data_IF_365420397560
#
_entry.id   IF_365420397560
#
_cell.length_a   1.000
_cell.length_b   1.000
_cell.length_c   1.000
_cell.angle_alpha   90.00
_cell.angle_beta   90.00
_cell.angle_gamma   90.00
#
_symmetry.space_group_name_H-M   'P 1'
#
loop_
_entity.id
_entity.type
_entity.pdbx_description
1 polymer ?
#
# COMPACT_ATOMS: atom_id res chain seq x y z
N UNK A 1 -43.85 27.78 30.06
CA UNK A 1 -43.57 26.82 28.82
C UNK A 1 -42.61 27.59 27.73
N UNK A 2 -42.07 28.97 28.20
CA UNK A 2 -40.97 29.17 26.76
C UNK A 2 -39.71 29.19 26.83
N UNK A 3 -39.21 28.41 28.09
CA UNK A 3 -37.59 27.90 28.27
C UNK A 3 -37.41 26.62 28.24
N UNK A 4 -38.26 25.40 27.94
CA UNK A 4 -38.08 24.45 27.04
C UNK A 4 -37.94 24.35 25.91
N UNK A 5 -38.69 25.39 24.99
CA UNK A 5 -38.57 25.33 23.56
C UNK A 5 -37.24 26.17 23.21
N UNK A 6 -37.10 27.55 23.82
CA UNK A 6 -35.72 27.99 23.80
C UNK A 6 -34.17 26.62 23.70
N UNK A 7 -34.42 26.02 25.13
CA UNK A 7 -33.24 24.90 25.44
C UNK A 7 -33.33 23.89 23.99
N UNK A 8 -34.62 23.68 24.06
CA UNK A 8 -34.63 22.11 22.44
C UNK A 8 -34.28 23.16 20.88
N UNK A 9 -34.19 24.45 21.10
CA UNK A 9 -33.76 24.94 19.81
C UNK A 9 -32.25 25.05 20.07
N UNK A 10 -31.40 25.21 20.94
CA UNK A 10 -30.22 25.35 21.46
C UNK A 10 -29.32 24.28 21.22
N UNK A 11 -29.98 22.94 21.49
CA UNK A 11 -29.47 21.73 21.40
C UNK A 11 -29.74 21.38 19.76
N UNK A 12 -30.97 21.75 19.06
CA UNK A 12 -30.96 21.59 17.88
C UNK A 12 -29.70 21.74 16.93
N UNK A 13 -29.98 23.28 17.61
CA UNK A 13 -28.61 24.37 16.62
C UNK A 13 -27.29 23.74 16.94
N UNK A 14 -26.72 23.33 18.18
CA UNK A 14 -25.62 22.78 18.72
C UNK A 14 -25.70 20.88 18.08
N UNK A 15 -26.33 20.01 17.75
CA UNK A 15 -26.18 19.54 17.09
C UNK A 15 -26.41 19.42 15.25
N UNK A 16 -26.98 20.25 14.78
CA UNK A 16 -26.78 20.44 13.47
C UNK A 16 -24.99 21.64 13.32
N UNK A 17 -24.90 22.24 14.00
CA UNK A 17 -23.81 22.98 13.99
C UNK A 17 -21.92 21.72 13.91
N UNK A 18 -22.36 20.62 14.84
CA UNK A 18 -21.57 19.99 14.89
C UNK A 18 -21.70 18.70 13.91
N UNK A 19 -23.02 18.44 13.50
CA UNK A 19 -22.98 18.12 11.91
C UNK A 19 -22.51 18.93 10.81
N UNK A 20 -21.81 19.88 10.42
CA UNK A 20 -21.97 20.99 9.73
C UNK A 20 -20.29 20.80 10.29
N UNK A 21 -19.68 20.65 11.23
CA UNK A 21 -18.39 20.68 11.32
C UNK A 21 -17.74 19.66 10.66
N UNK A 22 -18.34 18.44 10.96
CA UNK A 22 -17.96 16.84 11.04
C UNK A 22 -18.04 16.59 9.86
N UNK A 23 -18.88 17.44 8.35
CA UNK A 23 -19.24 17.06 6.83
C UNK A 23 -17.94 18.42 6.33
N UNK A 24 -17.44 19.10 6.96
CA UNK A 24 -16.10 19.94 6.09
C UNK A 24 -14.78 19.39 6.22
N UNK A 25 -14.47 18.06 6.94
CA UNK A 25 -13.17 17.27 7.69
C UNK A 25 -12.70 16.38 6.49
N UNK A 26 -13.99 15.96 5.48
CA UNK A 26 -13.33 14.94 4.85
C UNK A 26 -13.25 15.61 3.37
N UNK A 27 -12.85 17.15 2.62
CA UNK A 27 -12.44 17.42 1.74
C UNK A 27 -10.52 18.46 1.75
N UNK A 28 -9.88 17.64 1.94
CA UNK A 28 -8.75 17.98 1.87
C UNK A 28 -8.79 17.53 0.38
N UNK A 29 -8.78 18.66 -0.09
CA UNK A 29 -8.34 19.13 -1.82
C UNK A 29 -6.50 19.24 -2.19
N UNK A 30 -6.45 18.58 -3.11
CA UNK A 30 -5.11 18.18 -3.63
C UNK A 30 -5.33 19.88 -4.95
N UNK A 31 -4.55 20.57 -5.03
CA UNK A 31 -4.37 21.48 -5.77
C UNK A 31 -4.31 21.21 -7.48
N UNK A 32 -4.23 19.81 -7.71
CA UNK A 32 -4.58 19.47 -8.97
C UNK A 32 -4.87 17.81 -8.51
N UNK A 33 -6.07 17.53 -9.22
CA UNK A 33 -6.50 16.41 -9.13
C UNK A 33 -6.48 15.42 -10.38
N UNK A 34 -5.80 14.06 -10.61
CA UNK A 34 -6.15 13.71 -11.61
C UNK A 34 -7.39 12.98 -12.45
N UNK A 35 -7.32 12.95 -13.48
CA UNK A 35 -8.88 12.47 -13.77
C UNK A 35 -9.06 11.14 -13.63
N UNK A 36 -9.93 10.61 -13.31
CA UNK A 36 -10.76 9.30 -13.11
C UNK A 36 -10.53 8.62 -13.58
N UNK A 37 -10.11 6.96 -13.25
CA UNK A 37 -9.86 6.04 -14.97
C UNK A 37 -11.12 5.62 -15.51
N UNK A 38 -12.54 6.17 -15.01
CA UNK A 38 -13.58 5.66 -15.89
C UNK A 38 -13.89 7.02 -16.84
N UNK A 39 -13.50 7.99 -16.66
CA UNK A 39 -13.55 9.03 -17.22
C UNK A 39 -12.49 9.26 -18.71
N UNK A 40 -11.67 8.24 -18.76
CA UNK A 40 -10.65 8.09 -19.46
C UNK A 40 -11.01 6.55 -20.30
N UNK A 41 -10.62 6.87 -21.85
CA UNK A 41 -10.60 5.74 -22.85
C UNK A 41 -9.75 5.90 -23.68
N UNK A 42 -8.81 4.61 -23.78
CA UNK A 42 -7.83 4.75 -25.22
C UNK A 42 -8.27 3.97 -26.52
N UNK A 43 -7.88 4.96 -27.20
CA UNK A 43 -8.63 4.62 -28.58
C UNK A 43 -7.37 3.44 -29.01
N UNK A 44 -8.41 3.17 -30.02
CA UNK A 44 -7.32 2.07 -31.37
C UNK A 44 -5.91 2.23 -31.04
N UNK A 45 -4.68 2.03 -31.12
CA UNK A 45 -3.36 2.14 -30.79
C UNK A 45 -2.98 1.06 -30.21
N UNK A 46 -1.48 0.83 -30.24
CA UNK A 46 -0.43 0.08 -29.58
C UNK A 46 -0.68 -0.28 -27.85
N UNK A 47 -1.50 0.94 -27.23
CA UNK A 47 -1.62 0.92 -25.94
C UNK A 47 -3.07 0.29 -25.93
N UNK A 48 -3.63 0.54 -26.38
CA UNK A 48 -5.02 -0.61 -26.51
C UNK A 48 -5.23 -1.55 -26.63
N UNK A 49 -4.08 -2.14 -26.93
CA UNK A 49 -3.93 -3.64 -28.14
C UNK A 49 -3.46 -4.25 -26.18
N UNK A 50 -2.39 -3.57 -25.93
CA UNK A 50 -1.70 -3.78 -24.68
C UNK A 50 -2.31 -3.94 -23.47
N UNK A 51 -3.39 -3.04 -23.27
CA UNK A 51 -4.58 -2.98 -22.35
C UNK A 51 -5.68 -4.07 -22.48
N UNK A 52 -5.45 -4.76 -23.79
CA UNK A 52 -6.53 -5.71 -24.39
C UNK A 52 -5.92 -7.47 -23.81
N UNK A 53 -4.73 -7.63 -23.81
CA UNK A 53 -3.59 -8.62 -23.97
C UNK A 53 -3.59 -8.60 -22.21
N UNK A 54 -3.00 -7.55 -21.38
CA UNK A 54 -3.60 -7.48 -20.23
C UNK A 54 -4.88 -8.24 -19.29
N UNK A 55 -5.92 -7.59 -20.27
CA UNK A 55 -7.01 -8.16 -19.53
C UNK A 55 -7.33 -9.78 -19.71
N UNK A 56 -7.13 -10.09 -20.52
CA UNK A 56 -6.57 -11.91 -21.31
C UNK A 56 -6.14 -12.34 -20.31
N UNK A 57 -5.07 -11.76 -20.23
CA UNK A 57 -4.13 -12.23 -18.87
C UNK A 57 -4.55 -12.37 -17.36
N UNK A 58 -5.11 -11.22 -16.71
CA UNK A 58 -5.91 -11.58 -16.04
C UNK A 58 -6.52 -12.27 -15.62
N UNK A 59 -7.95 -12.51 -16.94
CA UNK A 59 -8.82 -13.33 -16.91
C UNK A 59 -8.10 -14.70 -16.71
N UNK A 60 -6.90 -15.14 -17.47
CA UNK A 60 -6.33 -16.36 -17.61
C UNK A 60 -6.21 -16.93 -16.03
N UNK A 61 -5.68 -16.09 -14.91
CA UNK A 61 -5.46 -16.31 -13.45
C UNK A 61 -6.74 -16.87 -13.05
N UNK A 62 -6.55 -17.71 -12.09
CA UNK A 62 -7.44 -18.24 -11.45
C UNK A 62 -7.13 -17.77 -9.70
N UNK A 63 -8.33 -16.55 -9.02
CA UNK A 63 -8.22 -16.75 -8.00
C UNK A 63 -8.34 -17.58 -7.00
N UNK A 64 -8.50 -18.75 -6.38
CA UNK A 64 -8.19 -19.42 -5.97
C UNK A 64 -6.74 -20.20 -5.49
N UNK A 65 -5.97 -19.99 -6.80
CA UNK A 65 -4.60 -20.36 -6.40
C UNK A 65 -4.31 -19.49 -5.82
N UNK A 66 -4.46 -17.93 -6.10
CA UNK A 66 -3.59 -17.15 -5.41
C UNK A 66 -4.10 -16.48 -3.72
N UNK A 67 -5.69 -17.29 -3.82
CA UNK A 67 -5.97 -17.72 -2.29
C UNK A 67 -5.80 -18.68 -1.79
N UNK A 68 -4.86 -19.25 -1.69
CA UNK A 68 -4.46 -20.81 -1.54
C UNK A 68 -4.13 -20.78 0.19
N UNK A 69 -2.79 -19.49 0.13
CA UNK A 69 -2.58 -19.44 1.48
C UNK A 69 -3.03 -18.61 2.66
N UNK A 70 -4.14 -17.88 1.95
CA UNK A 70 -5.39 -16.81 2.65
C UNK A 70 -5.86 -18.18 3.64
N UNK A 71 -6.12 -19.18 3.06
CA UNK A 71 -7.07 -20.09 2.96
C UNK A 71 -6.43 -20.89 4.04
N UNK A 72 -5.51 -21.35 3.91
CA UNK A 72 -4.31 -22.51 5.15
C UNK A 72 -4.35 -21.69 5.86
N UNK A 73 -3.97 -20.35 6.11
CA UNK A 73 -3.83 -19.16 7.13
C UNK A 73 -4.70 -19.53 8.09
N UNK A 74 -5.72 -19.41 7.51
CA UNK A 74 -7.12 -19.14 8.05
C UNK A 74 -7.69 -20.05 8.80
N UNK A 75 -7.22 -21.38 8.46
CA UNK A 75 -7.72 -22.61 8.97
C UNK A 75 -8.73 -23.65 8.27
N UNK A 76 -8.97 -22.89 7.04
CA UNK A 76 -10.04 -23.10 5.60
C UNK A 76 -9.06 -24.08 4.59
N UNK A 77 -9.98 -25.04 4.39
CA UNK A 77 -9.22 -26.40 3.01
C UNK A 77 -9.16 -24.99 1.71
N UNK A 78 -8.24 -24.76 1.56
CA UNK A 78 -7.96 -24.16 -0.06
C UNK A 78 -8.72 -24.96 -0.94
N UNK A 79 -9.48 -24.09 -2.29
CA UNK A 79 -10.17 -24.58 -3.11
C UNK A 79 -9.12 -25.17 -4.54
N UNK A 80 -7.86 -24.43 -4.94
CA UNK A 80 -7.17 -25.11 -5.79
C UNK A 80 -5.52 -24.89 -4.84
N UNK A 81 -4.52 -25.67 -5.68
CA UNK A 81 -3.09 -25.31 -5.13
C UNK A 81 -2.92 -24.04 -5.63
N UNK A 82 -1.40 -23.78 -4.80
CA UNK A 82 -0.83 -22.10 -5.11
C UNK A 82 -0.28 -22.53 -6.46
N UNK A 83 -0.45 -20.88 -6.93
CA UNK A 83 0.84 -20.93 -8.16
C UNK A 83 2.24 -21.47 -7.48
N UNK A 84 3.35 -21.83 -8.67
CA UNK A 84 4.91 -21.56 -8.32
C UNK A 84 5.70 -20.72 -8.17
N UNK A 85 6.66 -20.36 -8.30
CA UNK A 85 7.56 -19.28 -8.26
C UNK A 85 7.41 -18.46 -7.25
N UNK A 86 7.24 -17.30 -7.41
CA UNK A 86 7.36 -16.53 -5.92
C UNK A 86 5.96 -16.50 -5.05
N UNK A 87 5.04 -17.24 -5.29
CA UNK A 87 3.80 -17.98 -4.34
C UNK A 87 4.16 -19.00 -3.86
N UNK A 88 5.23 -19.76 -3.39
CA UNK A 88 6.05 -20.56 -2.60
C UNK A 88 6.46 -20.10 -1.05
N UNK A 89 6.21 -21.25 -0.31
CA UNK A 89 6.15 -21.24 0.84
C UNK A 89 6.44 -20.00 2.20
N UNK A 90 7.58 -19.42 1.16
CA UNK A 90 8.53 -18.55 2.71
C UNK A 90 8.19 -17.01 1.75
N UNK A 91 7.69 -16.95 1.34
CA UNK A 91 7.42 -15.35 0.05
C UNK A 91 5.85 -15.23 -0.59
N UNK A 92 4.82 -16.11 -0.50
CA UNK A 92 3.92 -16.25 -1.05
C UNK A 92 2.81 -15.49 -0.68
N UNK A 93 2.00 -14.93 -1.38
CA UNK A 93 0.46 -13.94 -1.06
C UNK A 93 0.48 -12.31 -2.03
N UNK A 94 1.73 -12.03 -1.93
CA UNK A 94 1.92 -11.15 -2.59
C UNK A 94 0.91 -10.87 -4.34
N UNK A 95 0.85 -11.81 -4.87
CA UNK A 95 0.10 -11.52 -5.98
C UNK A 95 -1.56 -11.20 -5.86
N UNK A 96 -1.83 -11.71 -4.81
CA UNK A 96 -2.93 -11.53 -4.98
C UNK A 96 -3.63 -10.33 -4.76
N UNK A 97 -2.78 -9.36 -4.00
CA UNK A 97 -2.95 -8.37 -4.11
C UNK A 97 -2.25 -7.08 -5.19
N UNK A 98 -1.70 -7.47 -5.65
CA UNK A 98 -1.67 -6.65 -6.78
C UNK A 98 -2.68 -7.32 -8.45
N UNK A 99 -3.21 -8.60 -7.95
CA UNK A 99 -4.13 -9.02 -8.76
C UNK A 99 -5.68 -8.28 -8.54
N UNK A 100 -6.05 -8.36 -7.40
CA UNK A 100 -7.26 -7.42 -6.95
C UNK A 100 -6.79 -5.40 -7.03
N UNK A 101 -5.65 -4.90 -7.12
CA UNK A 101 -5.58 -3.75 -8.08
C UNK A 101 -5.76 -3.61 -9.23
N UNK A 102 -4.92 -4.34 -10.13
CA UNK A 102 -5.11 -4.52 -11.29
C UNK A 102 -6.69 -4.60 -11.90
N UNK A 103 -7.12 -5.76 -11.18
CA UNK A 103 -8.79 -6.47 -11.99
C UNK A 103 -9.94 -4.91 -11.42
N UNK A 104 -9.44 -4.17 -10.33
CA UNK A 104 -10.53 -2.96 -10.12
C UNK A 104 -10.04 -2.06 -10.99
N UNK A 105 -8.77 -2.02 -11.19
CA UNK A 105 -8.19 -0.81 -12.51
C UNK A 105 -9.31 -1.23 -13.74
N UNK A 106 -8.74 -1.94 -13.95
CA UNK A 106 -9.09 -2.52 -15.11
C UNK A 106 -10.62 -2.35 -16.01
N UNK A 107 -11.38 -2.59 -14.60
CA UNK A 107 -12.79 -2.40 -14.26
C UNK A 107 -13.21 -1.13 -14.56
N UNK A 108 -12.53 -0.54 -13.96
CA UNK A 108 -12.54 1.32 -14.03
C UNK A 108 -12.53 1.81 -15.52
N UNK A 109 -11.36 1.26 -16.00
CA UNK A 109 -10.86 2.11 -16.83
C UNK A 109 -11.57 1.01 -18.62
N UNK A 110 -12.32 0.30 -18.33
CA UNK A 110 -13.20 -0.82 -19.20
C UNK A 110 -14.25 -1.02 -19.30
N UNK A 111 -14.95 -0.75 -17.97
CA UNK A 111 -16.67 -0.85 -17.83
C UNK A 111 -16.45 -2.37 -17.61
N UNK A 112 -15.32 -2.93 -17.90
CA UNK A 112 -15.99 -4.50 -18.27
C UNK A 112 -16.74 -5.14 -16.99
N UNK A 113 -17.63 -5.68 -17.01
CA UNK A 113 -18.20 -6.38 -15.59
C UNK A 113 -17.20 -7.65 -14.72
N UNK A 114 -16.97 -8.40 -15.47
CA UNK A 114 -16.05 -9.54 -15.46
C UNK A 114 -14.45 -9.38 -14.20
N UNK A 115 -14.00 -8.52 -14.43
CA UNK A 115 -13.09 -7.94 -13.83
C UNK A 115 -13.84 -7.65 -12.22
N UNK A 116 -14.89 -6.72 -12.07
CA UNK A 116 -15.37 -6.39 -11.07
C UNK A 116 -16.15 -7.71 -10.20
N UNK A 117 -16.62 -8.67 -10.89
CA UNK A 117 -16.72 -9.89 -10.39
C UNK A 117 -15.93 -10.87 -9.84
N UNK A 118 -14.83 -10.62 -10.69
CA UNK A 118 -13.17 -11.29 -9.86
C UNK A 118 -13.30 -10.54 -8.62
N UNK A 119 -13.15 -9.25 -8.65
CA UNK A 119 -12.84 -8.71 -7.39
C UNK A 119 -13.98 -8.72 -6.13
N UNK A 120 -15.16 -8.47 -6.71
CA UNK A 120 -16.14 -9.79 -5.01
C UNK A 120 -15.90 -11.05 -4.82
N UNK A 121 -15.41 -11.74 -5.92
CA UNK A 121 -15.06 -12.82 -5.51
C UNK A 121 -14.18 -13.05 -4.60
N UNK A 122 -12.81 -12.21 -4.54
CA UNK A 122 -11.82 -12.49 -3.91
C UNK A 122 -12.08 -11.43 -2.52
N UNK A 123 -12.67 -10.55 -2.42
CA UNK A 123 -13.43 -9.41 -1.29
C UNK A 123 -14.25 -10.89 -0.23
N UNK A 124 -15.08 -11.48 -1.18
CA UNK A 124 -15.88 -12.95 -0.49
C UNK A 124 -14.92 -13.40 0.51
N UNK A 125 -14.17 -14.16 -0.37
CA UNK A 125 -13.12 -15.61 0.45
C UNK A 125 -12.15 -14.63 1.48
N UNK A 126 -11.43 -13.55 0.93
CA UNK A 126 -11.02 -12.64 2.14
C UNK A 126 -11.63 -12.40 3.68
N UNK A 127 -13.38 -12.58 3.24
CA UNK A 127 -13.80 -11.40 4.22
C UNK A 127 -14.24 -13.23 5.05
N UNK A 128 -14.12 -13.77 4.35
CA UNK A 128 -14.80 -15.18 4.88
C UNK A 128 -13.67 -15.83 6.01
N UNK A 129 -12.48 -15.74 5.22
CA UNK A 129 -10.79 -15.80 6.01
C UNK A 129 -11.11 -15.17 7.26
N UNK A 130 -11.10 -13.55 7.49
CA UNK A 130 -11.19 -12.96 8.41
C UNK A 130 -12.07 -13.17 9.38
N UNK A 131 -13.61 -13.64 9.08
CA UNK A 131 -14.43 -13.99 10.13
C UNK A 131 -14.25 -15.01 10.72
N UNK A 132 -13.43 -16.40 10.12
CA UNK A 132 -13.24 -17.61 10.81
C UNK A 132 -11.75 -17.32 11.44
N UNK A 133 -10.93 -16.33 11.36
CA UNK A 133 -9.97 -16.01 12.14
C UNK A 133 -10.39 -15.55 13.42
N UNK A 134 -11.34 -14.11 13.47
CA UNK A 134 -11.84 -13.84 14.58
C UNK A 134 -10.90 -12.44 15.51
N UNK A 135 -9.95 -12.21 14.49
CA UNK A 135 -8.51 -11.26 14.98
C UNK A 135 -8.51 -9.88 14.23
N UNK A 136 -9.15 -10.02 13.12
CA UNK A 136 -9.34 -8.97 12.26
C UNK A 136 -8.07 -9.35 10.91
N UNK A 137 -7.13 -10.02 11.78
CA UNK A 137 -5.64 -10.56 10.67
C UNK A 137 -6.40 -11.25 9.44
N UNK A 138 -6.12 -11.18 8.29
CA UNK A 138 -5.91 -11.78 7.02
C UNK A 138 -4.56 -11.62 6.08
N UNK A 139 -3.94 -12.55 6.03
CA UNK A 139 -2.48 -12.90 5.52
C UNK A 139 -2.20 -14.21 5.13
N UNK A 140 -1.11 -14.49 4.36
CA UNK A 140 -0.19 -15.83 4.15
C UNK A 140 0.79 -15.80 5.13
N UNK A 141 1.53 -15.02 5.95
CA UNK A 141 2.17 -15.43 6.75
C UNK A 141 1.44 -15.34 8.40
N UNK A 142 1.96 -16.19 8.47
CA UNK A 142 1.83 -16.96 10.15
C UNK A 142 1.98 -16.10 11.22
N UNK A 143 0.71 -16.31 12.22
CA UNK A 143 -0.14 -15.51 13.53
C UNK A 143 1.76 -15.41 14.14
N UNK A 144 2.32 -16.44 14.38
CA UNK A 144 3.05 -16.72 15.29
C UNK A 144 4.36 -15.94 15.17
N UNK A 145 4.76 -15.20 13.65
CA UNK A 145 5.72 -14.23 13.35
C UNK A 145 5.06 -13.19 13.83
N UNK A 146 4.03 -12.77 13.79
CA UNK A 146 3.32 -11.04 13.79
C UNK A 146 3.45 -11.16 15.39
N UNK A 147 3.02 -11.83 16.58
CA UNK A 147 2.72 -12.22 17.53
C UNK A 147 4.32 -12.25 18.45
N UNK A 148 5.37 -12.93 17.91
CA UNK A 148 6.94 -12.60 18.46
C UNK A 148 7.49 -11.20 17.99
N UNK A 149 7.34 -10.25 16.72
CA UNK A 149 7.15 -9.33 16.62
C UNK A 149 6.84 -8.38 17.33
N UNK A 150 5.29 -8.45 17.82
CA UNK A 150 4.53 -7.36 18.10
C UNK A 150 4.97 -7.56 19.79
N UNK A 151 5.54 -8.23 20.56
CA UNK A 151 6.19 -8.54 21.96
C UNK A 151 7.77 -8.10 22.03
N UNK A 152 8.36 -7.37 20.89
CA UNK A 152 9.53 -7.23 21.04
C UNK A 152 10.66 -8.15 20.30
N UNK A 153 10.49 -9.40 20.06
CA UNK A 153 11.04 -10.02 19.72
C UNK A 153 11.45 -9.90 18.10
N UNK A 154 12.62 -9.36 17.58
CA UNK A 154 12.75 -8.89 16.76
C UNK A 154 14.24 -9.42 15.75
N UNK A 155 13.76 -10.31 14.69
CA UNK A 155 15.53 -10.35 14.22
C UNK A 155 14.75 -10.31 12.89
N UNK A 156 15.59 -9.07 12.02
CA UNK A 156 15.61 -8.86 10.97
C UNK A 156 16.53 -8.47 9.57
N UNK A 157 16.55 -9.01 8.83
CA UNK A 157 17.93 -8.51 7.60
C UNK A 157 17.16 -7.74 6.37
N UNK A 158 17.55 -7.56 5.32
CA UNK A 158 17.22 -6.47 4.47
C UNK A 158 15.81 -7.28 3.87
N UNK A 159 15.63 -8.74 3.40
CA UNK A 159 14.92 -9.75 3.16
C UNK A 159 13.80 -10.51 4.09
N UNK A 160 14.18 -10.31 5.44
CA UNK A 160 13.64 -11.66 6.52
C UNK A 160 13.33 -10.65 7.58
N UNK A 161 12.41 -10.96 7.90
CA UNK A 161 11.64 -10.68 9.48
C UNK A 161 11.58 -12.04 10.57
N UNK A 162 12.22 -12.32 11.43
CA UNK A 162 11.70 -13.24 12.17
C UNK A 162 11.38 -14.75 11.28
N UNK A 163 12.01 -14.96 10.26
CA UNK A 163 12.03 -15.81 9.37
C UNK A 163 10.96 -16.18 8.42
N UNK A 164 10.22 -14.85 7.96
CA UNK A 164 9.04 -15.04 7.24
C UNK A 164 10.12 -14.00 6.06
N UNK A 165 10.06 -14.27 4.82
CA UNK A 165 10.58 -13.11 3.58
C UNK A 165 9.54 -12.42 3.56
N UNK A 166 10.03 -11.14 3.62
CA UNK A 166 9.49 -9.50 3.93
C UNK A 166 8.11 -9.59 3.77
N UNK A 167 7.87 -9.75 5.01
CA UNK A 167 6.38 -10.03 5.63
C UNK A 167 5.57 -8.44 5.54
N UNK A 168 5.52 -7.86 5.66
CA UNK A 168 5.23 -6.43 5.75
C UNK A 168 4.47 -6.07 4.11
N UNK A 169 6.29 -6.27 3.10
CA UNK A 169 5.84 -6.09 2.03
C UNK A 169 4.77 -6.60 1.19
N UNK A 170 4.41 -8.18 1.75
CA UNK A 170 3.36 -8.59 1.40
C UNK A 170 2.01 -8.17 1.84
N UNK A 171 1.98 -8.05 2.92
CA UNK A 171 0.75 -6.81 3.50
C UNK A 171 0.63 -5.62 2.87
N UNK A 172 1.84 -5.07 2.13
CA UNK A 172 1.41 -4.07 1.69
C UNK A 172 0.22 -3.85 0.54
N UNK A 173 1.10 -5.32 -0.39
CA UNK A 173 0.01 -5.74 -1.43
C UNK A 173 -1.76 -6.06 -1.04
N UNK A 174 -1.62 -6.55 -0.37
CA UNK A 174 -2.93 -6.78 0.14
C UNK A 174 -3.84 -5.57 0.91
N UNK A 175 -3.26 -4.87 1.54
CA UNK A 175 -3.68 -3.72 1.73
C UNK A 175 -4.19 -2.68 0.39
N UNK A 176 -3.75 -2.36 -0.45
CA UNK A 176 -3.29 -1.68 -1.56
C UNK A 176 -4.53 -2.06 -2.47
N UNK A 177 -4.42 -3.76 -2.48
CA UNK A 177 -5.75 -4.61 -3.28
C UNK A 177 -6.93 -4.20 -2.69
N UNK A 178 -7.15 -3.68 -1.40
CA UNK A 178 -8.32 -3.86 -0.87
C UNK A 178 -8.56 -2.82 -0.54
N UNK A 179 -7.68 -1.48 -0.99
CA UNK A 179 -8.03 0.19 -1.33
C UNK A 179 -8.60 0.28 -2.61
N UNK A 180 -7.83 -0.39 -3.20
CA UNK A 180 -8.31 -0.08 -4.71
C UNK A 180 -9.62 -0.69 -5.03
N UNK A 181 -9.79 -1.87 -4.85
CA UNK A 181 -10.98 -2.16 -4.71
C UNK A 181 -12.38 -1.31 -4.23
N UNK A 182 -12.11 -0.94 -2.85
CA UNK A 182 -12.96 -0.25 -2.44
C UNK A 182 -12.77 1.39 -3.42
N UNK A 183 -12.04 1.58 -3.93
CA UNK A 183 -11.86 3.21 -4.71
C UNK A 183 -12.44 3.24 -5.70
N UNK A 184 -12.27 2.42 -6.48
CA UNK A 184 -12.51 1.75 -8.11
C UNK A 184 -13.66 0.80 -8.16
N UNK A 185 -13.99 0.39 -7.80
CA UNK A 185 -15.38 -0.60 -7.51
C UNK A 185 -16.55 -0.47 -7.06
N UNK A 186 -16.34 0.76 -5.97
CA UNK A 186 -17.29 1.02 -4.59
C UNK A 186 -17.70 -0.37 -3.43
N UNK A 187 -17.15 -1.23 -3.50
CA UNK A 187 -16.96 -2.78 -2.96
C UNK A 187 -16.73 -1.94 -1.31
N UNK A 188 -18.02 -1.71 -0.16
CA UNK A 188 -18.01 -1.79 0.94
C UNK A 188 -16.96 -2.49 1.60
N UNK A 189 -17.56 -3.68 1.49
CA UNK A 189 -16.91 -5.30 2.24
C UNK A 189 -15.36 -5.22 2.15
N UNK A 190 -14.87 -4.71 0.73
CA UNK A 190 -13.21 -4.44 0.81
C UNK A 190 -12.79 -3.22 1.49
N UNK A 191 -13.28 -2.13 1.79
CA UNK A 191 -13.41 -1.56 3.11
C UNK A 191 -13.45 -1.85 4.06
N UNK A 192 -14.53 -2.53 4.23
CA UNK A 192 -14.47 -3.10 6.00
C UNK A 192 -13.70 -4.25 6.12
N UNK A 193 -13.22 -5.15 5.47
CA UNK A 193 -11.67 -6.51 5.59
C UNK A 193 -10.30 -5.25 5.79
N UNK A 194 -10.45 -4.05 5.12
CA UNK A 194 -9.16 -3.10 5.26
C UNK A 194 -9.33 -2.76 6.18
N UNK A 195 -10.14 -1.83 7.05
CA UNK A 195 -10.30 -1.44 8.28
C UNK A 195 -10.21 -2.34 9.03
N UNK A 196 -10.42 -3.68 9.48
CA UNK A 196 -10.42 -4.75 10.40
C UNK A 196 -9.00 -5.32 10.69
N UNK A 197 -8.52 -5.14 9.05
CA UNK A 197 -6.72 -5.29 8.89
C UNK A 197 -5.84 -4.31 9.54
N UNK A 198 -6.43 -3.02 9.38
CA UNK A 198 -5.40 -2.04 10.12
C UNK A 198 -5.45 -1.91 11.57
N UNK A 199 -6.86 -2.55 11.94
CA UNK A 199 -6.79 -2.10 13.42
C UNK A 199 -6.37 -3.66 14.37
N UNK A 200 -6.50 -4.33 13.24
CA UNK A 200 -5.69 -5.60 13.77
C UNK A 200 -3.69 -5.00 13.87
N UNK A 201 -3.46 -4.65 12.86
CA UNK A 201 -1.72 -4.61 13.19
C UNK A 201 -1.52 -2.92 13.83
N UNK A 202 -2.60 -2.27 14.02
CA UNK A 202 -2.87 -1.18 14.76
C UNK A 202 -2.16 -1.55 16.76
N UNK A 203 -3.53 -2.44 17.01
CA UNK A 203 -3.52 -3.36 17.95
C UNK A 203 -2.51 -4.28 18.25
N UNK A 204 -1.69 -4.78 17.60
CA UNK A 204 -0.56 -5.46 17.16
C UNK A 204 0.78 -4.76 17.74
N UNK A 205 1.17 -3.39 17.27
CA UNK A 205 2.22 -3.02 17.32
C UNK A 205 2.26 -1.81 17.92
N UNK A 206 1.29 -0.92 18.75
CA UNK A 206 1.29 -0.14 18.91
C UNK A 206 2.08 -0.16 20.40
N UNK A 207 2.61 -0.62 20.86
CA UNK A 207 3.70 -0.69 22.11
C UNK A 207 4.95 -0.90 21.66
N UNK A 208 5.30 -1.08 20.25
CA UNK A 208 6.70 -1.29 19.70
C UNK A 208 7.39 0.41 20.35
N UNK A 209 8.19 0.26 20.59
CA UNK A 209 8.65 1.84 21.01
C UNK A 209 9.65 2.43 18.85
N UNK A 210 10.51 3.21 19.04
CA UNK A 210 11.21 3.35 17.77
C UNK A 210 12.15 3.07 17.83
N UNK A 211 13.20 2.32 18.38
CA UNK A 211 13.89 1.63 17.90
C UNK A 211 13.77 0.24 17.73
N UNK A 212 12.50 -0.60 17.97
CA UNK A 212 12.51 -1.45 17.70
C UNK A 212 11.27 -2.12 16.42
N UNK A 213 11.02 -0.57 16.01
CA UNK A 213 10.55 -0.22 14.67
C UNK A 213 11.48 -0.28 13.49
N UNK A 214 12.89 0.52 13.61
CA UNK A 214 13.83 1.12 12.94
C UNK A 214 14.02 -0.49 12.96
N UNK A 215 14.62 -2.00 13.45
CA UNK A 215 14.62 -2.82 13.62
C UNK A 215 13.72 -3.63 12.48
N UNK A 216 12.33 -3.50 12.60
CA UNK A 216 11.56 -4.03 11.65
C UNK A 216 11.87 -3.46 10.15
N UNK A 217 12.19 -1.78 10.36
CA UNK A 217 12.10 -1.42 9.40
C UNK A 217 13.30 -1.89 7.88
N UNK A 218 14.56 -2.44 9.01
CA UNK A 218 15.46 -3.04 7.81
C UNK A 218 15.15 -3.79 6.77
N UNK A 219 14.05 -4.71 6.81
CA UNK A 219 13.50 -5.45 6.34
C UNK A 219 12.57 -4.79 4.98
N UNK A 220 12.95 -5.06 3.95
CA UNK A 220 11.59 -4.58 3.37
C UNK A 220 10.36 -4.66 3.36
N UNK A 221 9.24 -3.46 3.50
CA UNK A 221 8.28 -3.18 3.48
C UNK A 221 7.19 -2.07 3.08
N UNK A 222 7.86 -2.31 1.51
CA UNK A 222 6.88 -1.67 0.33
C UNK A 222 6.44 -0.53 0.76
N UNK A 223 5.53 -0.22 0.17
CA UNK A 223 4.47 1.59 0.75
C UNK A 223 3.91 0.85 1.91
N UNK A 224 4.17 0.20 2.75
CA UNK A 224 3.04 0.78 4.47
C UNK A 224 2.99 2.03 4.52
N UNK A 225 3.45 2.78 4.26
CA UNK A 225 3.30 3.92 4.81
C UNK A 225 2.08 4.58 3.95
N UNK A 226 2.23 4.59 2.76
CA UNK A 226 1.69 5.26 1.52
C UNK A 226 -0.03 4.50 2.13
N UNK A 227 -0.06 3.61 2.01
CA UNK A 227 -1.41 2.15 1.91
C UNK A 227 -2.05 3.09 3.19
N UNK A 228 -1.29 3.17 4.65
CA UNK A 228 -2.20 3.67 5.64
C UNK A 228 -2.30 5.17 5.49
N UNK A 229 -2.09 6.04 5.13
CA UNK A 229 -2.31 6.75 4.65
C UNK A 229 -3.60 7.35 3.78
N UNK A 230 -3.97 6.48 2.75
CA UNK A 230 -5.00 5.98 2.10
C UNK A 230 -6.18 5.34 3.03
N UNK A 231 -5.77 4.60 3.86
CA UNK A 231 -6.53 4.10 4.75
C UNK A 231 -7.63 5.58 5.50
N UNK A 232 -6.42 5.96 5.82
CA UNK A 232 -6.53 7.19 6.67
C UNK A 232 -7.71 8.46 5.73
N UNK A 233 -7.16 8.46 4.69
CA UNK A 233 -7.94 9.32 3.63
C UNK A 233 -9.61 8.92 3.37
N UNK A 234 -9.53 7.55 3.73
CA UNK A 234 -11.08 6.57 3.11
C UNK A 234 -11.63 6.51 4.62
N UNK A 235 -10.69 6.75 5.85
CA UNK A 235 -11.91 6.48 7.50
C UNK A 235 -11.38 8.11 7.97
N UNK A 236 -10.63 9.28 7.90
CA UNK A 236 -10.33 10.34 8.73
C UNK A 236 -10.07 9.95 9.78
N UNK A 237 -9.56 8.85 10.41
CA UNK A 237 -9.25 8.25 11.64
C UNK A 237 -7.73 8.32 12.01
N UNK A 238 -7.08 9.39 12.60
CA UNK A 238 -6.25 9.84 13.04
C UNK A 238 -4.77 8.43 13.28
N UNK A 239 -5.60 7.23 14.08
CA UNK A 239 -4.74 5.92 14.04
C UNK A 239 -4.11 5.84 13.26
N UNK A 240 -4.89 5.55 11.61
CA UNK A 240 -4.30 5.24 10.57
C UNK A 240 -2.82 6.38 10.07
N UNK A 241 -2.97 7.79 10.57
CA UNK A 241 -1.91 8.53 9.66
C UNK A 241 -0.63 8.15 10.89
N UNK A 242 -1.37 8.68 12.21
CA UNK A 242 0.08 7.68 13.11
C UNK A 242 0.85 6.86 13.34
N UNK A 243 -0.32 5.68 12.59
CA UNK A 243 0.59 4.60 12.52
C UNK A 243 1.39 4.91 11.04
N UNK A 244 1.43 5.60 10.04
CA UNK A 244 2.22 6.17 9.19
C UNK A 244 3.47 6.20 9.02
N UNK A 245 3.53 7.09 10.37
CA UNK A 245 4.47 7.33 11.00
C UNK A 245 5.66 6.26 11.48
N UNK A 246 4.69 4.93 11.92
CA UNK A 246 6.03 3.53 12.32
C UNK A 246 6.73 3.08 11.29
N UNK A 247 6.15 3.89 9.80
CA UNK A 247 6.91 3.05 8.64
C UNK A 247 8.02 4.29 8.09
N UNK A 248 8.53 4.91 9.26
CA UNK A 248 9.46 6.19 8.47
C UNK A 248 10.69 5.89 9.01
N UNK A 249 11.51 5.09 8.33
CA UNK A 249 12.82 4.59 7.67
C UNK A 249 13.67 5.46 8.21
N UNK A 250 13.79 5.60 9.73
CA UNK A 250 14.94 6.90 9.04
C UNK A 250 15.92 6.68 8.97
N UNK A 251 16.83 5.71 8.48
CA UNK A 251 18.11 5.63 8.10
C UNK A 251 18.20 6.09 6.41
N UNK A 252 17.47 6.15 5.63
CA UNK A 252 16.67 6.47 4.39
C UNK A 252 15.98 7.97 4.14
N UNK A 253 15.24 7.84 5.23
CA UNK A 253 13.97 9.35 5.30
C UNK A 253 14.83 10.41 5.85
N UNK A 254 16.26 10.39 6.64
CA UNK A 254 16.57 11.37 7.36
C UNK A 254 17.18 11.74 6.29
N UNK A 255 18.77 11.34 5.82
CA UNK A 255 19.47 12.34 5.14
C UNK A 255 18.78 12.78 4.00
N UNK A 256 17.29 12.12 3.15
CA UNK A 256 16.45 13.15 2.87
C UNK A 256 15.91 14.34 3.41
N UNK A 257 15.02 14.22 4.00
CA UNK A 257 14.62 15.46 4.63
C UNK A 257 15.76 16.83 4.84
N UNK A 258 16.95 16.31 5.10
CA UNK A 258 17.99 17.26 4.94
C UNK A 258 18.96 17.75 3.60
N UNK A 259 18.47 17.19 2.46
CA UNK A 259 19.11 17.14 1.18
C UNK A 259 20.17 16.78 1.40
N UNK A 260 20.43 16.04 1.83
CA UNK A 260 21.60 14.96 1.27
C UNK A 260 21.30 13.32 0.65
N UNK A 261 21.82 13.58 -0.68
CA UNK A 261 22.01 12.26 -1.23
C UNK A 261 22.74 11.31 -0.95
N UNK A 262 22.02 10.00 -0.36
CA UNK A 262 22.64 8.94 0.67
C UNK A 262 22.41 7.39 -0.80
N UNK A 263 22.39 7.93 -1.73
CA UNK A 263 20.95 6.66 -2.31
C UNK A 263 22.04 5.69 -3.01
N UNK A 264 23.21 6.04 -3.16
CA UNK A 264 24.16 5.10 -3.97
C UNK A 264 24.49 3.89 -3.42
N UNK A 265 24.45 2.54 -3.92
CA UNK A 265 24.32 1.52 -3.22
C UNK A 265 23.11 0.57 -2.42
N UNK A 266 21.84 1.34 -2.67
CA UNK A 266 20.63 1.11 -1.74
C UNK A 266 20.08 0.43 -2.91
N UNK A 267 19.20 -0.26 -2.36
CA UNK A 267 18.42 -0.82 -3.34
C UNK A 267 17.11 -0.27 -3.53
N UNK A 268 16.96 0.19 -5.22
CA UNK A 268 15.98 0.90 -5.66
C UNK A 268 14.52 0.60 -5.08
N UNK A 269 13.98 -0.21 -5.71
CA UNK A 269 13.15 -0.94 -5.14
C UNK A 269 12.21 -1.12 -3.96
N UNK A 270 13.35 -1.12 -3.14
CA UNK A 270 13.26 -1.26 -2.03
C UNK A 270 12.92 0.35 -1.22
N UNK A 271 13.50 1.35 -1.79
CA UNK A 271 13.19 2.38 -1.22
C UNK A 271 12.47 3.63 -2.00
N UNK A 272 12.18 3.40 -3.17
CA UNK A 272 11.35 4.44 -4.04
C UNK A 272 9.55 4.15 -3.19
N UNK A 273 9.17 3.41 -3.20
CA UNK A 273 7.81 3.25 -2.46
C UNK A 273 7.46 3.95 -1.18
N UNK A 274 8.82 3.97 -0.56
CA UNK A 274 8.80 4.45 1.22
C UNK A 274 8.49 6.43 0.86
N UNK A 275 8.81 6.57 -0.09
CA UNK A 275 9.03 8.18 -0.82
C UNK A 275 7.52 8.38 -1.77
N UNK A 276 6.92 7.43 -2.28
CA UNK A 276 5.39 7.58 -2.83
C UNK A 276 4.68 7.86 -1.68
N UNK A 277 4.96 7.14 -0.66
CA UNK A 277 4.35 7.02 1.03
C UNK A 277 4.08 8.58 1.29
N UNK A 278 5.46 9.01 2.03
CA UNK A 278 5.83 10.61 1.89
C UNK A 278 5.41 11.75 1.35
N UNK A 279 5.28 11.49 -0.16
CA UNK A 279 4.47 12.47 -0.54
C UNK A 279 3.17 11.99 -0.44
N UNK A 280 2.55 10.73 -0.73
CA UNK A 280 0.95 10.70 -0.21
C UNK A 280 0.73 11.46 1.21
N UNK A 281 1.50 11.57 2.00
CA UNK A 281 0.80 11.96 3.57
C UNK A 281 1.18 13.53 3.87
N UNK A 282 2.29 13.81 2.73
CA UNK A 282 2.18 15.65 2.52
C UNK A 282 0.83 16.02 1.63
N UNK A 283 0.79 15.55 0.65
CA UNK A 283 -0.91 15.66 -0.20
C UNK A 283 -1.86 16.14 0.82
N UNK A 284 -1.87 15.30 1.59
CA UNK A 284 -2.91 14.91 2.65
C UNK A 284 -2.53 15.85 3.57
N UNK A 285 -1.57 16.30 4.38
CA UNK A 285 -1.79 16.63 5.50
C UNK A 285 -0.80 18.27 5.54
N UNK A 286 -0.07 18.48 4.28
CA UNK A 286 0.71 19.85 3.85
C UNK A 286 2.09 19.79 5.04
N UNK A 287 2.15 18.68 5.49
CA UNK A 287 3.31 18.55 5.90
C UNK A 287 4.77 18.78 5.09
N UNK A 288 5.17 19.86 5.79
CA UNK A 288 6.88 20.49 5.12
C UNK A 288 7.70 19.83 5.21
N UNK A 289 8.14 18.77 6.15
CA UNK A 289 9.16 18.08 5.85
C UNK A 289 9.22 16.63 4.87
N UNK A 290 7.80 16.31 5.13
CA UNK A 290 7.29 15.24 3.86
C UNK A 290 7.76 16.01 2.66
N UNK A 291 7.27 17.04 2.45
CA UNK A 291 7.58 17.93 1.11
C UNK A 291 8.55 17.69 0.58
N UNK A 292 9.70 18.48 1.62
CA UNK A 292 11.42 18.34 1.52
C UNK A 292 11.55 17.03 0.90
N UNK A 293 11.37 16.40 1.85
CA UNK A 293 12.16 14.71 1.49
C UNK A 293 11.65 13.92 -0.39
N UNK A 294 10.30 14.19 -0.35
CA UNK A 294 9.85 13.72 -1.74
C UNK A 294 10.19 14.29 -2.88
N UNK A 295 10.32 15.68 -2.47
CA UNK A 295 10.73 16.58 -3.86
C UNK A 295 12.23 16.36 -3.99
N UNK A 296 12.94 16.48 -2.90
CA UNK A 296 14.99 16.43 -2.84
C UNK A 296 14.76 14.77 -3.51
N UNK A 297 14.09 13.99 -3.04
CA UNK A 297 14.18 12.71 -3.51
C UNK A 297 14.03 12.70 -5.28
N UNK A 298 12.93 12.90 -5.47
CA UNK A 298 12.90 13.00 -6.77
C UNK A 298 13.70 13.73 -7.86
N UNK A 299 14.33 14.92 -7.60
CA UNK A 299 14.71 16.17 -8.26
C UNK A 299 15.94 14.93 -8.48
N UNK A 300 16.77 14.53 -7.57
CA UNK A 300 17.73 13.35 -7.12
C UNK A 300 17.98 12.43 -8.24
N UNK A 301 17.34 11.86 -7.80
CA UNK A 301 17.06 10.65 -8.81
C UNK A 301 16.87 10.83 -10.50
N UNK A 302 16.19 12.07 -10.61
CA UNK A 302 15.93 12.10 -12.21
C UNK A 302 17.20 12.53 -12.44
N UNK A 303 17.93 13.44 -11.48
CA UNK A 303 18.90 14.44 -12.57
C UNK A 303 20.47 13.33 -12.17
N UNK A 304 20.43 12.57 -11.58
CA UNK A 304 21.55 11.84 -10.73
C UNK A 304 21.66 10.51 -10.92
N UNK A 305 20.80 9.68 -11.08
CA UNK A 305 20.37 8.49 -10.91
C UNK A 305 19.84 7.80 -12.20
N UNK A 306 19.29 8.37 -12.88
CA UNK A 306 18.78 7.89 -14.03
C UNK A 306 19.12 7.74 -15.48
N UNK A 307 18.97 6.75 -15.94
CA UNK A 307 19.43 6.33 -17.11
C UNK A 307 18.77 7.26 -18.54
N UNK A 308 18.89 7.17 -19.84
CA UNK A 308 18.27 7.77 -20.94
C UNK A 308 17.05 7.46 -21.23
N UNK A 309 16.69 5.80 -20.96
CA UNK A 309 15.60 5.16 -20.62
C UNK A 309 14.64 4.97 -19.48
N UNK A 310 14.96 5.96 -18.50
CA UNK A 310 13.99 5.90 -17.38
C UNK A 310 14.25 5.12 -16.10
N UNK A 311 15.44 4.43 -16.44
CA UNK A 311 15.52 3.15 -15.23
C UNK A 311 16.75 3.79 -14.73
N UNK A 312 16.43 3.89 -12.92
CA UNK A 312 17.63 4.35 -12.05
C UNK A 312 18.61 3.55 -11.74
N UNK A 313 18.78 2.22 -11.50
CA UNK A 313 19.40 1.42 -10.92
C UNK A 313 20.63 0.79 -11.85
N UNK A 314 21.20 -0.50 -11.35
CA UNK A 314 22.26 -1.73 -12.03
C UNK A 314 22.22 -2.45 -10.99
N UNK A 315 21.69 -3.74 -11.28
CA UNK A 315 21.51 -4.74 -10.53
C UNK A 315 20.41 -4.27 -9.76
N UNK A 316 19.32 -3.54 -9.72
CA UNK A 316 18.38 -2.96 -8.48
C UNK A 316 19.21 -1.94 -7.51
N UNK A 317 20.52 -1.17 -7.65
CA UNK A 317 20.77 -0.57 -6.80
C UNK A 317 21.19 0.96 -7.47
N UNK A 318 21.07 1.86 -6.94
CA UNK A 318 21.79 3.03 -7.44
C UNK A 318 23.06 3.18 -7.08
N UNK A 319 23.37 3.98 -8.32
CA UNK A 319 24.77 3.84 -8.49
C UNK A 319 25.35 5.75 -7.66
N UNK A 320 26.88 5.72 -7.98
CA UNK A 320 27.39 6.52 -7.41
C UNK A 320 26.43 8.39 -8.05
N UNK A 321 26.56 8.80 -7.25
CA UNK A 321 25.90 10.65 -8.12
C UNK A 321 26.38 11.39 -9.15
N UNK A 322 25.83 10.69 -10.15
CA UNK A 322 25.91 11.60 -11.61
C UNK A 322 27.30 10.76 -11.96
N UNK A 323 27.58 9.55 -11.68
CA UNK A 323 28.62 8.86 -13.02
C UNK A 323 27.80 7.55 -13.45
N UNK A 324 26.77 7.68 -14.13
CA UNK A 324 26.28 6.70 -14.48
C UNK A 324 26.80 6.03 -15.50
N UNK A 325 27.74 6.32 -15.80
CA UNK A 325 29.21 5.23 -16.81
C UNK A 325 29.27 4.64 -16.19
N UNK A 326 29.90 4.67 -14.82
CA UNK A 326 30.52 3.42 -14.14
C UNK A 326 29.83 1.80 -13.46
N UNK A 327 28.51 2.31 -14.18
CA UNK A 327 27.61 0.94 -13.77
C UNK A 327 27.10 0.53 -15.28
N UNK A 328 27.61 0.25 -15.98
CA UNK A 328 26.95 0.01 -17.28
C UNK A 328 27.33 -1.50 -17.28
N UNK A 329 26.06 -2.25 -17.65
CA UNK A 329 25.76 -4.08 -17.88
C UNK A 329 25.22 -4.54 -18.48
N UNK A 330 24.69 -5.90 -18.18
CA UNK A 330 23.35 -6.28 -18.66
C UNK A 330 22.29 -6.16 -17.89
N UNK A 331 22.58 -5.76 -16.78
CA UNK A 331 21.48 -4.91 -15.65
C UNK A 331 21.50 -3.84 -15.66
N UNK A 332 22.07 -3.01 -16.35
CA UNK A 332 21.86 -1.53 -16.44
C UNK A 332 20.35 -0.94 -16.13
N UNK A 333 19.64 -0.23 -15.41
CA UNK A 333 18.11 0.21 -15.25
C UNK A 333 17.21 -0.65 -14.88
N UNK A 334 17.45 -1.65 -14.48
CA UNK A 334 16.93 -2.26 -13.79
C UNK A 334 16.50 -2.48 -12.52
N UNK A 335 15.02 -1.97 -12.97
CA UNK A 335 14.56 -0.90 -11.63
C UNK A 335 12.57 -1.24 -11.92
N UNK A 336 12.12 -1.93 -10.88
CA UNK A 336 10.75 -2.42 -10.94
C UNK A 336 9.70 -0.94 -10.61
N UNK A 337 10.54 -0.07 -9.79
CA UNK A 337 9.99 1.22 -9.31
C UNK A 337 9.83 2.40 -9.80
N UNK A 338 10.05 2.48 -11.34
CA UNK A 338 10.87 3.74 -12.06
C UNK A 338 9.37 4.37 -12.52
N UNK A 339 8.00 4.73 -12.11
CA UNK A 339 7.19 4.96 -12.68
C UNK A 339 6.10 5.80 -11.57
#
# INVERSE_FOLDING_TARGET
MTHSRAFLLLIYLLLTANYCLCKDRHNIRMALEPFQLNQIRLLPSPFKHAQTLDAEWLLSLEPDRLLHRFHKNAGLPPKADNYGGWETERGGGRGLGHYMSACAMMWASTGEQKFKERTDYVIDELKRCQDVKGTGYIGSVEDSIWMQVGEGEIYSTGFDLNGAIVPWFILHKLFAGLYDVHVYTGNEKAKSVLIHLSDWAYNQFKGLDDEQWQKILACEHGGMLEVLVNVYSITGDMKYLEMSHWFDHQQFLSPLSRQIDSLAGLHANTQIPKVVGVERRHLLTNNEKDKITSHFFWETVIENHTYCIGGNGDGEHFGPKGILSSRLSDRTAETCNTY
#
